data_IF_535865877021
#
_entry.id   IF_535865877021
#
_cell.length_a   1.000
_cell.length_b   1.000
_cell.length_c   1.000
_cell.angle_alpha   90.00
_cell.angle_beta   90.00
_cell.angle_gamma   90.00
#
_symmetry.space_group_name_H-M   'P 1'
#
loop_
_entity.id
_entity.type
_entity.pdbx_description
1 polymer ?
#
# COMPACT_ATOMS: atom_id res chain seq x y z
N UNK A 1 11.45 -10.83 -18.93
CA UNK A 1 12.50 -11.06 -18.20
C UNK A 1 12.08 -9.62 -16.98
N UNK A 2 12.58 -8.04 -17.42
CA UNK A 2 11.84 -6.91 -16.88
C UNK A 2 10.39 -6.65 -17.03
N UNK A 3 10.63 -6.62 -18.43
CA UNK A 3 8.71 -6.14 -18.75
C UNK A 3 7.94 -7.11 -18.62
N UNK A 4 7.93 -8.61 -17.80
CA UNK A 4 6.90 -9.06 -17.16
C UNK A 4 6.69 -8.97 -15.53
N UNK A 5 7.74 -8.08 -15.31
CA UNK A 5 7.64 -7.77 -13.88
C UNK A 5 6.98 -6.53 -13.69
N UNK A 6 7.17 -5.41 -14.66
CA UNK A 6 6.61 -4.41 -14.67
C UNK A 6 5.12 -4.33 -15.80
N UNK A 7 4.51 -5.79 -15.91
CA UNK A 7 3.31 -5.94 -16.22
C UNK A 7 2.85 -6.73 -14.89
N UNK A 8 3.11 -7.44 -14.14
CA UNK A 8 2.70 -7.86 -13.33
C UNK A 8 2.12 -6.66 -11.78
N UNK A 9 3.21 -6.08 -12.20
CA UNK A 9 3.00 -4.66 -11.17
C UNK A 9 2.02 -3.78 -11.98
N UNK A 10 1.87 -3.57 -12.82
CA UNK A 10 0.58 -2.80 -13.75
C UNK A 10 -0.48 -3.36 -13.33
N UNK A 11 -1.06 -4.90 -13.18
CA UNK A 11 -2.16 -5.48 -13.32
C UNK A 11 -2.24 -5.26 -11.71
N UNK A 12 -1.43 -5.59 -10.54
CA UNK A 12 -1.96 -5.83 -9.36
C UNK A 12 -2.22 -4.31 -9.06
N UNK A 13 -1.48 -2.92 -9.26
CA UNK A 13 -2.10 -1.98 -9.10
C UNK A 13 -3.27 -1.70 -10.04
N UNK A 14 -3.56 -1.64 -11.07
CA UNK A 14 -5.06 -1.73 -11.83
C UNK A 14 -5.81 -2.43 -10.69
N UNK A 15 -5.84 -4.22 -9.93
CA UNK A 15 -6.75 -4.42 -9.30
C UNK A 15 -6.34 -3.71 -8.03
N UNK A 16 -5.67 -3.04 -7.25
CA UNK A 16 -5.65 -2.06 -5.99
C UNK A 16 -6.66 -1.61 -6.29
N UNK A 17 -6.09 -0.27 -7.53
CA UNK A 17 -7.49 0.82 -8.07
C UNK A 17 -8.89 0.37 -8.13
N UNK A 18 -8.98 -0.88 -9.25
CA UNK A 18 -10.69 -1.00 -9.02
C UNK A 18 -11.10 -1.95 -8.40
N UNK A 19 -10.76 -2.33 -7.26
CA UNK A 19 -11.35 -3.64 -6.28
C UNK A 19 -10.94 -2.44 -5.08
N UNK A 20 -10.93 -1.46 -4.84
CA UNK A 20 -10.53 -0.68 -3.22
C UNK A 20 -11.28 -1.65 -2.38
N UNK A 21 -11.67 -2.83 -2.22
CA UNK A 21 -12.39 -3.01 -1.20
C UNK A 21 -12.62 -4.70 -0.94
N UNK A 22 -11.59 -5.59 -1.79
CA UNK A 22 -11.32 -6.61 -2.18
C UNK A 22 -10.24 -7.35 -2.29
N UNK A 23 -8.80 -6.63 -1.50
CA UNK A 23 -7.51 -7.50 -1.66
C UNK A 23 -7.20 -7.35 -0.06
N UNK A 24 -7.85 -8.40 0.38
CA UNK A 24 -6.64 -8.77 1.77
C UNK A 24 -5.31 -9.19 1.69
N UNK A 25 -4.54 -9.15 2.20
CA UNK A 25 -3.00 -9.61 2.53
C UNK A 25 -2.88 -11.10 1.47
N UNK A 26 -4.23 -11.99 1.82
CA UNK A 26 -4.01 -13.27 0.91
C UNK A 26 -4.28 -13.23 -0.62
N UNK A 27 -4.81 -12.75 -0.50
CA UNK A 27 -4.89 -12.16 -2.28
C UNK A 27 -3.74 -11.53 -2.80
N UNK A 28 -3.45 -10.43 -2.23
CA UNK A 28 -1.98 -9.94 -2.67
C UNK A 28 -0.93 -11.03 -2.52
N UNK A 29 -0.51 -12.14 -1.85
CA UNK A 29 -0.17 -13.29 -1.58
C UNK A 29 -0.59 -13.98 -2.77
N UNK A 30 -1.74 -13.97 -2.67
CA UNK A 30 -1.69 -15.20 -4.40
C UNK A 30 -1.57 -15.29 -5.16
N UNK A 31 -1.92 -13.47 -5.84
CA UNK A 31 -1.65 -12.78 -7.13
C UNK A 31 0.14 -12.74 -6.85
N UNK A 32 0.91 -12.78 -5.91
CA UNK A 32 2.65 -12.78 -5.77
C UNK A 32 3.13 -14.06 -6.49
N UNK A 33 2.15 -14.65 -5.60
CA UNK A 33 2.68 -16.31 -5.93
C UNK A 33 2.44 -16.66 -7.59
N UNK A 34 1.73 -16.26 -8.34
CA UNK A 34 1.63 -16.24 -9.55
C UNK A 34 2.55 -16.03 -10.71
N UNK A 35 3.41 -14.88 -9.55
CA UNK A 35 4.64 -13.91 -10.55
C UNK A 35 5.91 -14.31 -10.14
N UNK A 36 6.12 -15.57 -9.38
CA UNK A 36 7.68 -16.30 -9.36
C UNK A 36 7.92 -15.41 -8.65
N UNK A 37 7.76 -14.38 -8.53
CA UNK A 37 8.66 -13.31 -7.27
C UNK A 37 8.62 -13.68 -5.90
N UNK A 38 10.10 -13.80 -5.71
CA UNK A 38 10.69 -13.64 -3.96
C UNK A 38 10.64 -12.94 -3.09
N UNK A 39 9.44 -12.02 -3.21
CA UNK A 39 9.06 -11.27 -2.24
C UNK A 39 8.94 -11.97 -0.74
N UNK A 40 9.59 -10.86 -0.21
CA UNK A 40 9.46 -11.33 1.59
C UNK A 40 8.23 -10.75 1.82
N UNK A 41 8.18 -11.86 3.35
CA UNK A 41 6.64 -11.26 3.76
C UNK A 41 6.46 -9.86 4.35
N UNK A 42 8.01 -9.08 4.51
CA UNK A 42 8.13 -7.83 4.86
C UNK A 42 7.79 -6.77 3.95
N UNK A 43 8.04 -7.35 2.69
CA UNK A 43 7.62 -6.40 1.04
C UNK A 43 6.42 -6.41 0.84
N UNK A 44 5.79 -8.10 1.07
CA UNK A 44 4.58 -8.02 1.29
C UNK A 44 3.51 -7.19 1.88
N UNK A 45 3.68 -7.17 3.03
CA UNK A 45 2.93 -6.34 4.42
C UNK A 45 3.42 -4.64 3.96
N UNK A 46 4.35 -4.41 3.64
CA UNK A 46 4.61 -3.35 2.97
C UNK A 46 3.74 -2.67 1.96
N UNK A 47 3.37 -3.79 0.91
CA UNK A 47 2.54 -3.40 -0.35
C UNK A 47 1.11 -2.85 0.30
N UNK A 48 0.53 -4.19 1.07
CA UNK A 48 -0.34 -4.34 2.22
C UNK A 48 -0.71 -2.57 2.88
N UNK A 49 0.01 -2.72 3.34
CA UNK A 49 0.15 -1.18 4.00
C UNK A 49 -0.14 -0.12 3.46
N UNK A 50 0.16 0.21 2.73
CA UNK A 50 0.31 1.32 2.02
C UNK A 50 -0.83 1.30 0.65
N UNK A 51 -2.00 0.18 -0.34
CA UNK A 51 -2.55 -0.44 -0.71
C UNK A 51 -3.67 -0.13 0.42
N UNK A 52 -4.00 -0.10 2.31
CA UNK A 52 -4.86 0.12 2.55
C UNK A 52 -4.67 2.11 3.21
N UNK A 53 -3.80 2.54 2.85
CA UNK A 53 -3.55 3.55 2.91
C UNK A 53 -4.44 4.62 1.85
N UNK A 54 -3.91 3.83 0.78
CA UNK A 54 -4.60 4.80 -0.62
C UNK A 54 -5.80 4.92 -0.67
N UNK A 55 -6.50 3.45 0.02
CA UNK A 55 -8.02 3.36 -0.31
C UNK A 55 -8.82 4.09 1.21
N UNK A 56 -7.98 4.86 2.12
CA UNK A 56 -8.24 5.57 3.12
C UNK A 56 -8.35 6.84 2.51
N UNK A 57 -7.03 7.05 1.88
CA UNK A 57 -7.16 8.08 1.02
C UNK A 57 -8.20 8.74 -0.14
N UNK A 58 -8.17 8.21 -0.97
CA UNK A 58 -9.16 7.81 -1.75
C UNK A 58 -10.92 8.23 -1.21
N UNK A 59 -11.36 7.68 0.21
CA UNK A 59 -12.17 7.76 0.35
C UNK A 59 -12.45 9.21 1.71
N UNK A 60 -11.29 8.94 2.11
CA UNK A 60 -11.15 10.74 3.01
C UNK A 60 -10.74 12.21 1.74
N UNK A 61 -10.54 12.05 0.84
CA UNK A 61 -9.78 12.69 0.44
C UNK A 61 -8.63 13.14 0.44
N UNK A 62 -7.59 12.82 0.83
CA UNK A 62 -6.51 12.77 1.92
C UNK A 62 -5.69 13.84 0.45
N UNK A 63 -4.86 14.24 1.11
CA UNK A 63 -4.06 14.87 -0.33
C UNK A 63 -2.47 13.99 0.43
N UNK A 64 -1.59 13.82 -0.82
CA UNK A 64 -0.46 13.62 -0.51
C UNK A 64 0.35 14.36 0.67
N UNK A 65 0.08 15.90 0.56
CA UNK A 65 0.53 16.63 1.54
C UNK A 65 -0.37 16.29 2.68
N UNK A 66 -1.24 15.96 3.41
CA UNK A 66 -1.75 15.44 4.40
C UNK A 66 -1.31 13.86 5.02
N UNK A 67 -1.01 13.30 4.14
CA UNK A 67 -0.35 11.65 4.34
C UNK A 67 1.24 11.66 4.74
N UNK A 68 1.49 12.95 4.14
CA UNK A 68 2.86 13.03 4.06
C UNK A 68 3.07 13.13 5.69
N UNK A 69 2.22 14.42 6.62
CA UNK A 69 2.30 14.91 7.68
C UNK A 69 1.87 13.74 8.67
N UNK A 70 0.70 12.95 8.30
CA UNK A 70 0.23 11.88 9.57
C UNK A 70 1.25 11.09 9.42
N UNK A 71 2.01 10.54 8.24
CA UNK A 71 2.65 9.22 8.46
C UNK A 71 4.36 9.66 8.59
N UNK A 72 4.33 10.86 8.94
CA UNK A 72 5.77 11.49 9.21
C UNK A 72 6.75 11.04 7.75
N UNK A 73 6.12 10.68 6.99
CA UNK A 73 6.81 10.51 5.48
C UNK A 73 7.18 11.38 4.26
N UNK A 74 8.43 11.83 4.21
CA UNK A 74 8.50 13.15 2.53
C UNK A 74 7.41 12.46 1.53
N UNK A 75 7.01 13.53 0.73
CA UNK A 75 6.32 13.47 -0.46
C UNK A 75 7.13 12.80 -1.61
N UNK A 76 7.88 13.11 -1.91
CA UNK A 76 8.72 11.91 -2.80
C UNK A 76 9.02 10.10 -2.16
N UNK A 77 9.13 10.24 -1.21
CA UNK A 77 9.06 8.90 -0.63
C UNK A 77 7.94 8.59 -0.19
N UNK A 78 6.78 8.90 -0.31
CA UNK A 78 5.18 8.42 -0.48
C UNK A 78 5.26 8.24 -2.10
N UNK A 79 5.56 9.00 -2.53
CA UNK A 79 4.85 8.69 -4.50
C UNK A 79 6.43 7.20 -4.82
N UNK A 80 7.09 6.73 -4.10
CA UNK A 80 7.99 5.72 -4.25
C UNK A 80 7.12 4.67 -4.13
N UNK A 81 6.62 4.77 -2.55
CA UNK A 81 6.31 3.91 -1.83
C UNK A 81 4.80 3.24 -2.56
N UNK A 82 3.99 4.12 -2.89
CA UNK A 82 2.34 4.18 -3.64
C UNK A 82 3.07 3.56 -5.08
N UNK A 83 3.81 3.90 -5.48
CA UNK A 83 4.67 3.02 -6.99
C UNK A 83 4.88 1.37 -6.38
N UNK A 84 5.19 1.49 -5.56
CA UNK A 84 5.89 0.17 -5.16
C UNK A 84 7.37 -0.25 -5.81
N UNK A 85 8.05 1.32 -5.42
CA UNK A 85 9.18 1.14 -6.07
C UNK A 85 10.29 1.26 -4.47
N UNK A 86 9.69 1.26 -3.90
CA UNK A 86 10.29 1.38 -2.30
C UNK A 86 9.10 0.35 -1.49
N UNK A 87 9.60 -0.11 -0.53
CA UNK A 87 9.29 -0.65 0.85
C UNK A 87 9.69 0.64 1.93
N UNK A 88 8.18 0.23 2.80
CA UNK A 88 8.22 0.58 4.18
C UNK A 88 9.52 0.10 4.96
N UNK A 89 10.65 1.18 5.73
CA UNK A 89 11.17 0.84 7.02
C UNK A 89 10.48 0.55 7.90
N UNK A 90 10.37 -0.43 9.09
CA UNK A 90 10.39 -0.99 10.48
C UNK A 90 9.33 0.41 10.96
N UNK A 91 10.42 2.07 10.80
CA UNK A 91 9.57 3.21 11.41
C UNK A 91 8.47 3.50 11.06
N UNK A 92 8.19 3.14 9.64
CA UNK A 92 7.51 4.12 8.72
C UNK A 92 6.24 3.03 8.46
N UNK A 93 6.46 1.74 8.67
CA UNK A 93 5.33 0.55 8.82
C UNK A 93 4.32 0.45 10.32
N UNK A 94 5.43 1.20 10.93
CA UNK A 94 4.65 1.72 12.69
C UNK A 94 3.83 2.66 12.50
N UNK A 95 4.59 4.01 11.97
CA UNK A 95 3.69 5.12 11.51
C UNK A 95 2.29 4.72 11.00
N UNK A 96 2.72 3.97 9.61
CA UNK A 96 1.23 3.86 8.91
C UNK A 96 0.20 3.04 9.39
N UNK A 97 0.30 1.54 10.23
CA UNK A 97 -0.09 0.60 10.91
C UNK A 97 -1.16 1.80 12.16
N UNK A 98 -0.08 2.99 13.28
CA UNK A 98 -0.83 3.58 13.92
C UNK A 98 -1.86 4.45 13.15
N UNK A 99 -1.33 5.17 12.19
CA UNK A 99 -2.36 5.79 11.02
C UNK A 99 -3.77 5.41 11.22
N UNK A 100 -3.50 3.85 10.78
CA UNK A 100 -4.64 2.60 9.89
C UNK A 100 -5.94 2.88 11.37
N UNK A 101 -5.36 1.62 12.30
CA UNK A 101 -5.58 2.21 13.41
C UNK A 101 -6.55 3.19 14.04
N UNK A 102 -6.08 4.33 13.60
CA UNK A 102 -7.04 5.84 14.43
C UNK A 102 -8.05 5.98 13.36
N UNK A 103 -7.90 5.64 12.29
CA UNK A 103 -9.12 5.65 11.09
C UNK A 103 -10.40 4.51 11.21
N UNK A 104 -9.74 3.51 11.62
CA UNK A 104 -10.63 2.35 11.62
C UNK A 104 -11.81 2.77 13.19
N UNK A 105 -11.07 3.09 13.74
CA UNK A 105 -11.80 3.78 14.95
C UNK A 105 -12.42 4.87 14.84
N UNK A 106 -12.98 5.12 13.77
CA UNK A 106 -13.47 6.49 13.83
C UNK A 106 -14.93 5.86 13.30
N UNK A 107 -16.19 5.05 13.62
CA UNK A 107 -17.19 4.69 13.28
C UNK A 107 -17.70 5.53 14.26
N UNK A 108 -19.00 6.74 13.85
CA UNK A 108 -19.95 7.05 14.45
C UNK A 108 -20.93 6.61 15.69
N UNK A 109 -20.72 7.45 16.58
CA UNK A 109 -21.76 7.14 17.90
C UNK A 109 -22.72 7.78 17.01
#
# INVERSE_FOLDING_TARGET
MIEDRDFLMRQIKQMIQNLGKILDRNTLRELLALSEDDMSNEELDSLYLMGQVDIIAAEKQLTPQHLSVDLGIDIDRLEDLFKGQAFLTEPEATNVQSFLETQDNSEPT
#
